data_IF_756525523588
#
_entry.id   IF_756525523588
#
_cell.length_a   1.000
_cell.length_b   1.000
_cell.length_c   1.000
_cell.angle_alpha   90.00
_cell.angle_beta   90.00
_cell.angle_gamma   90.00
#
_symmetry.space_group_name_H-M   'P 1'
#
loop_
_entity.id
_entity.type
_entity.pdbx_description
1 polymer ?
#
# COMPACT_ATOMS: atom_id res chain seq x y z
N UNK A 1 -0.97 -2.86 -19.89
CA UNK A 1 -0.14 -1.82 -19.64
C UNK A 1 1.29 -3.06 -18.76
N UNK A 2 2.09 -3.16 -19.78
CA UNK A 2 3.28 -4.37 -19.25
C UNK A 2 4.57 -3.58 -18.37
N UNK A 3 4.36 -2.59 -18.44
CA UNK A 3 5.32 -1.50 -17.32
C UNK A 3 5.31 -2.42 -16.07
N UNK A 4 4.20 -2.10 -15.32
CA UNK A 4 3.42 -2.53 -14.06
C UNK A 4 3.95 -4.03 -13.63
N UNK A 5 3.83 -4.81 -14.55
CA UNK A 5 4.22 -6.33 -14.16
C UNK A 5 5.72 -6.43 -14.38
N UNK A 6 6.36 -5.59 -15.47
CA UNK A 6 7.83 -5.69 -15.10
C UNK A 6 8.59 -4.84 -14.27
N UNK A 7 7.62 -4.08 -13.54
CA UNK A 7 8.50 -3.18 -12.18
C UNK A 7 7.89 -4.43 -11.23
N UNK A 8 7.39 -5.48 -10.98
CA UNK A 8 6.84 -6.35 -9.98
C UNK A 8 8.07 -7.36 -10.41
N UNK A 9 8.29 -7.68 -11.24
CA UNK A 9 9.16 -8.72 -11.82
C UNK A 9 10.54 -8.25 -11.47
N UNK A 10 11.08 -7.00 -11.34
CA UNK A 10 11.89 -6.27 -11.06
C UNK A 10 12.47 -6.37 -9.29
N UNK A 11 10.95 -6.29 -8.92
CA UNK A 11 11.02 -6.27 -7.41
C UNK A 11 11.44 -7.43 -6.41
N UNK A 12 11.14 -8.65 -7.46
CA UNK A 12 11.38 -10.32 -6.93
C UNK A 12 9.80 -11.04 -6.83
N UNK A 13 9.12 -10.35 -7.33
CA UNK A 13 7.77 -11.62 -7.65
C UNK A 13 8.18 -12.07 -8.46
N UNK A 14 7.50 -13.57 -8.81
CA UNK A 14 7.30 -14.13 -9.91
C UNK A 14 6.37 -13.91 -10.99
N UNK A 15 5.96 -14.24 -12.21
CA UNK A 15 4.88 -14.23 -13.15
C UNK A 15 3.89 -14.92 -12.56
N UNK A 16 3.73 -16.17 -12.30
CA UNK A 16 2.73 -16.62 -11.25
C UNK A 16 1.82 -15.60 -10.28
N UNK A 17 2.83 -15.37 -9.51
CA UNK A 17 2.31 -14.86 -8.09
C UNK A 17 1.99 -13.21 -8.87
N UNK A 18 2.36 -12.47 -9.84
CA UNK A 18 1.69 -11.81 -10.87
C UNK A 18 0.53 -11.87 -11.35
N UNK A 19 0.05 -13.03 -11.90
CA UNK A 19 -0.91 -13.67 -12.98
C UNK A 19 -2.09 -14.06 -12.10
N UNK A 20 -1.35 -14.81 -10.65
CA UNK A 20 -2.30 -15.03 -9.67
C UNK A 20 -3.03 -13.63 -9.05
N UNK A 21 -2.25 -12.63 -8.48
CA UNK A 21 -2.32 -11.68 -7.81
C UNK A 21 -2.22 -12.39 -6.42
N UNK A 22 -0.99 -12.86 -5.91
CA UNK A 22 -0.93 -13.63 -5.03
C UNK A 22 -1.20 -12.93 -3.47
N UNK A 23 -1.58 -13.70 -2.58
CA UNK A 23 -1.72 -13.51 -1.13
C UNK A 23 -0.38 -12.00 -0.61
N UNK A 24 1.24 -12.75 -1.19
CA UNK A 24 2.27 -11.93 -1.04
C UNK A 24 2.25 -10.73 -1.91
N UNK A 25 1.94 -10.79 -2.71
CA UNK A 25 1.97 -9.66 -4.03
C UNK A 25 1.02 -8.58 -3.01
N UNK A 26 -0.24 -9.17 -3.28
CA UNK A 26 -1.31 -8.13 -2.28
C UNK A 26 -0.61 -7.04 -1.62
N UNK A 27 -0.47 -8.24 -0.03
CA UNK A 27 0.22 -8.05 1.18
C UNK A 27 1.02 -6.52 1.21
N UNK A 28 2.04 -6.83 -0.13
CA UNK A 28 3.17 -6.36 -0.61
C UNK A 28 2.66 -4.57 -1.39
N UNK A 29 1.23 -4.86 -2.08
CA UNK A 29 0.98 -3.41 -2.29
C UNK A 29 0.09 -2.58 -1.52
N UNK A 30 -0.76 -3.57 -0.83
CA UNK A 30 -1.37 -2.72 -0.38
C UNK A 30 -1.77 -3.19 1.43
N UNK A 31 -1.83 -2.45 1.93
CA UNK A 31 -2.46 -2.11 3.61
C UNK A 31 -3.86 -2.36 3.60
N UNK A 32 -4.42 -3.55 4.41
CA UNK A 32 -5.45 -3.90 4.97
C UNK A 32 -5.55 -3.77 6.48
N UNK A 33 -6.91 -2.95 7.16
CA UNK A 33 -6.84 -3.26 8.58
C UNK A 33 -7.29 -1.64 9.05
N UNK A 34 -6.79 -1.95 10.34
CA UNK A 34 -7.29 -0.62 11.06
C UNK A 34 -6.17 0.53 10.96
N UNK A 35 -6.19 1.54 11.77
CA UNK A 35 -5.07 2.60 11.85
C UNK A 35 -3.67 2.23 12.35
N UNK A 36 -4.08 1.21 13.34
CA UNK A 36 -2.76 0.81 13.96
C UNK A 36 -2.04 -0.28 12.74
N UNK A 37 -2.20 -0.74 11.62
CA UNK A 37 -1.95 -1.95 10.93
C UNK A 37 -1.09 -0.56 10.11
N UNK A 38 -2.18 0.39 9.62
CA UNK A 38 -1.45 1.58 8.77
C UNK A 38 -0.20 1.94 9.26
N UNK A 39 -0.46 2.24 10.43
CA UNK A 39 0.66 3.24 11.10
C UNK A 39 1.99 1.93 11.09
N UNK A 40 1.74 1.37 11.31
CA UNK A 40 3.19 -0.01 11.48
C UNK A 40 3.57 -0.50 10.11
N UNK A 41 2.82 -0.69 8.72
CA UNK A 41 3.55 -0.33 7.71
C UNK A 41 4.31 0.91 7.30
N UNK A 42 3.38 2.54 7.96
CA UNK A 42 4.18 3.53 7.65
C UNK A 42 5.41 3.66 8.37
N UNK A 43 5.80 2.76 9.69
CA UNK A 43 7.04 2.64 10.42
C UNK A 43 7.85 1.99 9.95
N UNK A 44 7.86 0.83 8.79
CA UNK A 44 8.15 -0.10 8.05
C UNK A 44 9.03 0.64 6.92
N UNK A 45 8.55 1.37 6.01
CA UNK A 45 8.73 2.03 5.47
C UNK A 45 9.94 3.29 5.48
N UNK A 46 9.33 4.00 7.09
CA UNK A 46 10.70 4.83 7.25
C UNK A 46 11.69 4.12 7.85
N UNK A 47 11.72 3.04 9.00
CA UNK A 47 13.07 1.94 9.13
C UNK A 47 13.74 1.23 7.71
N UNK A 48 13.08 1.36 6.62
CA UNK A 48 13.51 0.60 5.71
C UNK A 48 14.48 2.10 4.90
N UNK A 49 14.09 3.30 5.57
CA UNK A 49 15.21 4.43 4.94
C UNK A 49 14.20 5.73 4.24
N UNK A 50 13.05 5.07 4.51
CA UNK A 50 12.15 6.39 3.94
C UNK A 50 12.09 7.60 4.82
N UNK A 51 12.18 8.93 3.69
CA UNK A 51 12.08 10.08 4.43
C UNK A 51 10.39 11.12 4.68
N UNK A 52 9.96 10.22 3.46
CA UNK A 52 8.73 10.46 3.49
C UNK A 52 7.85 9.24 2.24
N UNK A 53 6.55 9.10 3.49
CA UNK A 53 5.46 7.69 3.26
C UNK A 53 4.07 9.08 2.64
N UNK A 54 4.25 8.78 1.05
CA UNK A 54 3.01 8.74 0.53
C UNK A 54 1.55 7.94 1.00
N UNK A 55 0.44 8.14 1.57
CA UNK A 55 -0.74 7.35 1.56
C UNK A 55 -1.67 7.92 0.98
N UNK A 56 -2.10 6.87 0.36
CA UNK A 56 -3.54 6.50 -0.62
C UNK A 56 -4.38 5.99 -0.15
N UNK A 57 -5.46 6.42 0.13
CA UNK A 57 -6.78 5.51 1.07
C UNK A 57 -7.58 5.03 -0.21
N UNK A 58 -7.57 3.65 -0.91
CA UNK A 58 -8.78 3.53 -1.30
C UNK A 58 -10.00 3.20 -0.89
N UNK A 59 -11.14 3.73 -1.04
CA UNK A 59 -12.63 3.43 -1.07
C UNK A 59 -13.12 2.95 -1.45
N UNK A 60 -14.70 2.17 -1.87
CA UNK A 60 -15.67 1.24 -2.44
C UNK A 60 -16.23 1.88 -3.72
N UNK A 61 -15.64 3.54 -3.28
CA UNK A 61 -16.08 4.29 -4.56
C UNK A 61 -14.46 5.21 -5.30
N UNK A 62 -14.09 4.26 -6.27
CA UNK A 62 -12.87 5.10 -6.53
C UNK A 62 -12.55 7.18 -6.50
N UNK A 63 -13.88 7.24 -7.28
CA UNK A 63 -13.91 8.71 -7.47
C UNK A 63 -13.83 9.65 -6.19
N UNK A 64 -14.35 8.65 -5.16
CA UNK A 64 -14.44 9.82 -3.77
C UNK A 64 -13.42 10.30 -3.20
N UNK A 65 -13.85 11.28 -3.06
CA UNK A 65 -12.34 12.49 -2.08
C UNK A 65 -12.25 11.49 -0.37
N UNK A 66 -12.00 10.48 -0.05
CA UNK A 66 -11.64 10.20 1.22
C UNK A 66 -11.03 10.87 2.21
N UNK A 67 -11.68 12.21 2.53
CA UNK A 67 -11.56 13.24 3.40
C UNK A 67 -12.06 12.74 4.76
N UNK A 68 -12.76 11.79 5.02
CA UNK A 68 -13.01 11.50 6.69
C UNK A 68 -12.04 10.23 7.12
N UNK A 69 -12.05 9.69 5.96
CA UNK A 69 -10.70 8.16 5.95
C UNK A 69 -9.39 8.83 6.47
N UNK A 70 -8.79 10.40 5.65
CA UNK A 70 -7.51 10.58 6.03
C UNK A 70 -7.61 11.66 7.54
N UNK A 71 -8.67 12.05 7.70
CA UNK A 71 -9.06 12.72 9.17
C UNK A 71 -8.89 11.73 10.10
N UNK A 72 -9.58 10.48 10.10
CA UNK A 72 -9.38 9.48 11.06
C UNK A 72 -7.96 8.77 11.38
N UNK A 73 -7.05 8.03 9.97
CA UNK A 73 -5.94 8.00 10.01
C UNK A 73 -5.13 8.62 10.60
N UNK A 74 -5.13 10.37 9.93
CA UNK A 74 -4.06 11.36 10.41
C UNK A 74 -3.21 11.26 11.88
N UNK A 75 -4.25 11.41 12.90
CA UNK A 75 -3.27 11.44 14.12
C UNK A 75 -2.77 9.57 14.16
N UNK A 76 -3.02 8.80 13.42
CA UNK A 76 -1.74 7.30 13.75
C UNK A 76 -0.52 7.66 13.10
N UNK A 77 -0.36 8.63 12.30
CA UNK A 77 0.88 8.54 11.26
C UNK A 77 1.65 9.63 11.71
N UNK A 78 1.30 10.37 12.42
CA UNK A 78 2.26 11.66 13.01
C UNK A 78 3.53 11.37 14.17
#
# INVERSE_FOLDING_TARGET
MPNYANNLLRSGFTPDEIAAVSDRLLDAIIVWGDEDAVKRRVDEHLQAGADHVCVQILTADPNAFPREQWRRLAPAVV
#
